data_IF_731119382252
#
_entry.id   IF_731119382252
#
_cell.length_a   1.000
_cell.length_b   1.000
_cell.length_c   1.000
_cell.angle_alpha   90.00
_cell.angle_beta   90.00
_cell.angle_gamma   90.00
#
_symmetry.space_group_name_H-M   'P 1'
#
loop_
_entity.id
_entity.type
_entity.pdbx_description
1 polymer ?
#
# COMPACT_ATOMS: atom_id res chain seq x y z
N UNK A 1 16.67 22.08 -13.20
CA UNK A 1 17.77 22.79 -12.25
C UNK A 1 16.67 21.27 -10.97
N UNK A 2 17.22 19.91 -10.74
CA UNK A 2 18.53 19.52 -11.11
C UNK A 2 18.31 17.92 -11.92
N UNK A 3 18.52 17.61 -12.90
CA UNK A 3 18.19 16.98 -13.95
C UNK A 3 19.68 15.82 -12.94
N UNK A 4 19.32 14.77 -11.68
CA UNK A 4 20.17 14.31 -10.79
C UNK A 4 20.68 12.83 -11.85
N UNK A 5 22.03 13.34 -12.24
CA UNK A 5 22.84 11.70 -13.26
C UNK A 5 22.37 10.42 -11.92
N UNK A 6 21.66 9.71 -12.70
CA UNK A 6 22.13 8.26 -11.91
C UNK A 6 22.52 7.68 -11.33
N UNK A 7 23.18 7.33 -10.14
CA UNK A 7 23.92 7.06 -9.49
C UNK A 7 24.12 5.82 -10.00
N UNK A 8 25.34 5.40 -10.85
CA UNK A 8 26.44 4.26 -11.41
C UNK A 8 26.06 2.96 -10.82
N UNK A 9 25.52 2.69 -9.45
CA UNK A 9 25.52 1.61 -8.58
C UNK A 9 23.77 1.28 -8.54
N UNK A 10 23.33 1.42 -8.64
CA UNK A 10 21.71 1.08 -8.78
C UNK A 10 21.18 0.73 -10.25
N UNK A 11 21.00 -0.97 -10.32
CA UNK A 11 20.74 -1.67 -11.69
C UNK A 11 19.38 -0.77 -12.12
N UNK A 12 19.68 -0.06 -13.15
CA UNK A 12 18.30 0.94 -13.73
C UNK A 12 17.85 0.08 -14.81
N UNK A 13 16.83 -0.17 -14.61
CA UNK A 13 16.25 -1.11 -16.00
C UNK A 13 15.78 0.20 -17.27
N UNK A 14 16.60 0.30 -17.79
CA UNK A 14 15.75 1.59 -18.81
C UNK A 14 15.04 1.22 -19.56
N UNK A 15 14.67 -0.09 -20.09
CA UNK A 15 13.70 -0.96 -20.90
C UNK A 15 11.99 -0.41 -19.88
N UNK A 16 12.12 -0.73 -18.74
CA UNK A 16 10.86 0.05 -17.52
C UNK A 16 10.46 0.83 -17.53
N UNK A 17 11.47 2.19 -17.45
CA UNK A 17 10.98 3.45 -17.92
C UNK A 17 9.55 3.81 -18.40
N UNK A 18 9.17 3.38 -19.17
CA UNK A 18 7.85 3.49 -20.30
C UNK A 18 7.05 2.87 -19.26
N UNK A 19 6.82 1.73 -18.49
CA UNK A 19 6.22 1.09 -17.90
C UNK A 19 5.50 1.26 -16.67
N UNK A 20 6.74 2.36 -16.05
CA UNK A 20 6.88 2.94 -14.49
C UNK A 20 5.14 3.08 -14.03
N UNK A 21 4.63 3.95 -15.61
CA UNK A 21 3.37 4.80 -15.21
C UNK A 21 2.18 3.90 -14.77
N UNK A 22 2.42 2.46 -16.13
CA UNK A 22 1.66 1.55 -16.08
C UNK A 22 1.47 0.67 -14.53
N UNK A 23 2.74 0.52 -13.87
CA UNK A 23 2.93 -0.20 -12.77
C UNK A 23 2.08 0.88 -11.75
N UNK A 24 2.43 2.03 -11.83
CA UNK A 24 2.14 2.75 -10.50
C UNK A 24 0.44 3.03 -10.83
N UNK A 25 -0.06 3.04 -11.66
CA UNK A 25 -1.49 2.67 -12.44
C UNK A 25 -2.39 1.49 -11.94
N UNK A 26 -1.44 0.50 -12.15
CA UNK A 26 -2.32 -0.65 -11.84
C UNK A 26 -2.30 -1.27 -10.47
N UNK A 27 -1.72 -0.52 -9.51
CA UNK A 27 -2.01 -0.34 -7.97
C UNK A 27 -3.18 -0.26 -7.86
N UNK A 28 -3.35 1.50 -8.48
CA UNK A 28 -4.40 2.10 -8.02
C UNK A 28 -6.37 1.04 -8.83
N UNK A 29 -6.25 0.40 -9.75
CA UNK A 29 -6.97 -0.29 -10.21
C UNK A 29 -7.43 -1.76 -9.68
N UNK A 30 -6.55 -2.17 -8.78
CA UNK A 30 -6.72 -3.20 -7.61
C UNK A 30 -7.53 -2.82 -6.71
N UNK A 31 -6.86 -1.72 -5.95
CA UNK A 31 -7.16 -0.57 -5.17
C UNK A 31 -8.62 -0.58 -5.21
N UNK A 32 -8.81 0.06 -6.76
CA UNK A 32 -10.63 0.87 -6.45
C UNK A 32 -11.56 -0.03 -6.73
N UNK A 33 -11.38 -1.45 -7.27
CA UNK A 33 -12.27 -2.30 -7.32
C UNK A 33 -12.61 -2.98 -5.70
N UNK A 34 -11.39 -3.65 -5.16
CA UNK A 34 -11.37 -4.21 -3.87
C UNK A 34 -11.59 -2.87 -2.71
N UNK A 35 -11.91 -1.88 -2.55
CA UNK A 35 -12.28 -1.02 -2.47
C UNK A 35 -14.20 -0.99 -1.92
N UNK A 36 -14.46 -0.92 -3.37
CA UNK A 36 -16.05 -1.58 -3.21
C UNK A 36 -16.10 -2.90 -2.37
N UNK A 37 -15.63 -4.20 -2.88
CA UNK A 37 -15.92 -5.17 -2.19
C UNK A 37 -15.29 -4.93 -0.57
N UNK A 38 -14.65 -4.21 -0.43
CA UNK A 38 -14.37 -4.12 1.19
C UNK A 38 -15.04 -3.78 1.85
N UNK A 39 -16.02 -2.72 1.42
CA UNK A 39 -17.05 -1.73 2.57
C UNK A 39 -17.98 -3.54 3.09
N UNK A 40 -18.82 -3.88 2.06
CA UNK A 40 -19.36 -4.86 2.13
C UNK A 40 -19.04 -6.43 3.10
N UNK A 41 -17.28 -6.76 2.82
CA UNK A 41 -16.98 -7.36 3.54
C UNK A 41 -16.56 -7.54 4.91
N UNK A 42 -16.51 -6.24 4.96
CA UNK A 42 -16.07 -5.40 6.99
C UNK A 42 -17.61 -5.38 7.50
N UNK A 43 -18.35 -5.32 6.94
CA UNK A 43 -19.76 -5.41 7.51
C UNK A 43 -20.72 -6.70 7.86
N UNK A 44 -19.81 -8.08 7.33
CA UNK A 44 -19.94 -9.53 6.91
C UNK A 44 -19.41 -10.03 8.09
N UNK A 45 -17.84 -10.01 7.64
CA UNK A 45 -16.64 -10.73 8.61
C UNK A 45 -16.14 -10.22 9.83
N UNK A 46 -16.34 -8.81 10.04
CA UNK A 46 -15.81 -7.75 11.20
C UNK A 46 -14.03 -7.36 10.60
N UNK A 47 -14.09 -6.06 11.09
CA UNK A 47 -12.97 -5.60 10.57
C UNK A 47 -11.28 -6.26 11.41
N UNK A 48 -11.64 -6.55 11.96
CA UNK A 48 -10.22 -7.33 12.70
C UNK A 48 -9.91 -8.61 11.93
N UNK A 49 -10.52 -9.70 11.30
CA UNK A 49 -10.24 -10.50 10.25
C UNK A 49 -9.96 -10.24 8.46
N UNK A 50 -10.77 -9.16 8.37
CA UNK A 50 -9.90 -8.40 7.27
C UNK A 50 -8.64 -7.89 7.41
N UNK A 51 -8.20 -7.29 8.34
CA UNK A 51 -7.25 -6.40 8.81
C UNK A 51 -5.78 -7.40 8.40
N UNK A 52 -6.34 -8.59 9.35
CA UNK A 52 -5.28 -9.54 9.39
C UNK A 52 -4.75 -10.71 7.86
N UNK A 53 -5.73 -10.73 6.95
CA UNK A 53 -5.97 -11.37 6.22
C UNK A 53 -5.21 -10.20 5.07
N UNK A 54 -5.05 -8.83 4.82
CA UNK A 54 -4.88 -7.88 4.22
C UNK A 54 -3.86 -7.70 4.51
N UNK A 55 -3.16 -7.66 5.69
CA UNK A 55 -1.89 -7.49 5.93
C UNK A 55 -0.85 -9.16 5.64
N UNK A 56 -1.71 -10.33 5.89
CA UNK A 56 -0.78 -11.65 5.54
C UNK A 56 -1.02 -11.46 3.81
N UNK A 57 -1.93 -11.26 3.19
CA UNK A 57 -1.68 -11.04 1.37
C UNK A 57 -0.97 -10.17 1.59
N UNK A 58 -0.89 -8.42 2.16
CA UNK A 58 0.61 -8.05 1.24
C UNK A 58 1.46 -8.46 1.41
N UNK A 59 2.63 -9.17 2.64
CA UNK A 59 3.48 -9.32 3.41
C UNK A 59 3.69 -10.39 2.54
N UNK A 60 2.61 -11.49 1.68
CA UNK A 60 3.10 -12.18 0.67
C UNK A 60 3.70 -12.37 -0.75
N UNK A 61 2.73 -11.01 -0.88
CA UNK A 61 3.16 -10.16 -1.83
C UNK A 61 4.32 -9.38 -1.99
N UNK A 62 4.98 -8.69 -0.65
CA UNK A 62 5.95 -8.13 -1.08
C UNK A 62 7.32 -9.49 -1.15
N UNK A 63 7.13 -10.76 -0.37
CA UNK A 63 8.41 -11.48 -0.19
C UNK A 63 7.74 -11.93 -1.72
N UNK A 64 7.10 -11.97 -2.49
CA UNK A 64 6.68 -12.73 -4.21
C UNK A 64 7.66 -11.74 -4.93
N UNK A 65 7.34 -10.29 -4.69
CA UNK A 65 7.94 -9.34 -5.50
C UNK A 65 9.43 -9.52 -6.01
N UNK A 66 10.34 -10.28 -5.18
CA UNK A 66 11.60 -10.05 -5.65
C UNK A 66 11.74 -11.66 -6.92
N UNK A 67 11.20 -12.58 -6.19
CA UNK A 67 10.88 -14.05 -6.86
C UNK A 67 10.38 -13.76 -8.62
N UNK A 68 9.29 -13.16 -8.27
CA UNK A 68 8.58 -12.47 -9.66
C UNK A 68 9.58 -11.89 -10.87
N UNK A 69 9.96 -10.97 -10.24
CA UNK A 69 10.36 -10.13 -10.74
C UNK A 69 12.10 -10.75 -11.49
N UNK A 70 12.36 -11.94 -11.08
CA UNK A 70 13.52 -12.17 -11.69
C UNK A 70 12.97 -13.38 -12.31
N UNK A 71 11.92 -13.83 -12.07
CA UNK A 71 11.05 -15.30 -13.20
C UNK A 71 10.15 -14.68 -14.33
N UNK A 72 9.44 -13.21 -14.31
CA UNK A 72 8.54 -13.50 -15.04
C UNK A 72 8.71 -11.47 -15.56
N UNK A 73 9.83 -11.12 -15.11
CA UNK A 73 10.38 -9.80 -15.85
C UNK A 73 9.13 -8.65 -15.23
N UNK A 74 8.70 -8.01 -16.47
CA UNK A 74 7.57 -6.93 -15.87
C UNK A 74 6.54 -6.62 -15.45
N UNK A 75 6.11 -8.00 -16.15
CA UNK A 75 4.67 -8.89 -15.69
C UNK A 75 4.28 -9.06 -14.59
N UNK A 76 5.04 -10.02 -13.87
CA UNK A 76 5.20 -10.23 -12.60
C UNK A 76 5.19 -9.46 -11.61
N UNK A 77 6.37 -8.33 -11.67
CA UNK A 77 6.05 -7.02 -11.14
C UNK A 77 4.56 -6.35 -10.67
N UNK A 78 3.75 -6.11 -11.91
CA UNK A 78 2.55 -5.49 -12.07
C UNK A 78 1.54 -6.36 -11.11
N UNK A 79 1.80 -7.96 -11.34
CA UNK A 79 0.83 -8.58 -11.28
C UNK A 79 0.72 -8.65 -9.32
N UNK A 80 1.82 -8.21 -8.93
CA UNK A 80 2.74 -8.35 -7.37
C UNK A 80 1.81 -6.69 -6.60
N UNK A 81 1.67 -5.82 -7.76
CA UNK A 81 1.98 -4.54 -7.51
C UNK A 81 0.38 -4.49 -7.16
N UNK A 82 -0.45 -5.01 -8.20
CA UNK A 82 -2.11 -5.21 -8.23
C UNK A 82 -2.14 -5.81 -6.65
N UNK A 83 -2.19 -7.36 -6.77
CA UNK A 83 -2.30 -7.85 -5.14
C UNK A 83 -1.80 -7.36 -4.06
N UNK A 84 -0.86 -5.98 -4.17
CA UNK A 84 -0.29 -5.09 -2.65
C UNK A 84 -1.59 -4.29 -2.53
N UNK A 85 -1.78 -3.29 -3.64
CA UNK A 85 -3.09 -2.61 -3.94
C UNK A 85 -4.28 -3.15 -3.32
N UNK A 86 -4.95 -4.58 -3.76
CA UNK A 86 -5.68 -5.48 -3.22
C UNK A 86 -5.89 -5.49 -1.30
N UNK A 87 -4.08 -5.58 -1.03
CA UNK A 87 -4.10 -5.63 0.44
C UNK A 87 -4.12 -4.40 1.25
N UNK A 88 -3.51 -3.45 0.63
CA UNK A 88 -3.82 -1.77 0.92
C UNK A 88 -5.33 -1.09 1.10
N UNK A 89 -6.14 -1.61 0.33
CA UNK A 89 -7.69 -0.99 0.02
C UNK A 89 -8.25 -1.26 1.51
N UNK A 90 -8.31 -2.50 1.73
CA UNK A 90 -8.47 -2.55 3.62
C UNK A 90 -8.39 -1.55 4.26
N UNK A 91 -6.99 -1.31 4.38
CA UNK A 91 -6.29 -0.65 5.89
C UNK A 91 -6.81 0.79 6.31
N UNK A 92 -7.76 1.44 5.82
CA UNK A 92 -8.62 2.93 6.03
C UNK A 92 -9.72 2.74 6.62
N UNK A 93 -10.27 1.90 5.97
CA UNK A 93 -11.93 1.83 6.58
C UNK A 93 -11.87 0.93 7.90
N UNK A 94 -11.10 -0.24 8.02
CA UNK A 94 -10.72 -1.35 9.41
C UNK A 94 -9.84 -0.23 10.23
N UNK A 95 -9.04 0.46 9.96
CA UNK A 95 -8.64 1.30 10.76
C UNK A 95 -9.36 2.41 11.47
N UNK A 96 -9.98 2.77 10.62
CA UNK A 96 -11.27 3.75 11.25
C UNK A 96 -12.37 2.65 12.19
N UNK A 97 -12.93 1.66 11.42
CA UNK A 97 -13.59 0.90 12.59
C UNK A 97 -13.24 0.22 13.81
N UNK A 98 -11.91 0.23 13.64
CA UNK A 98 -10.77 -0.22 14.98
C UNK A 98 -10.51 0.63 15.93
N UNK A 99 -10.41 2.02 15.37
CA UNK A 99 -10.24 3.26 16.30
C UNK A 99 -11.50 3.19 16.55
N UNK A 100 -12.30 3.40 16.20
CA UNK A 100 -13.99 3.54 16.75
C UNK A 100 -14.70 2.61 17.92
N UNK A 101 -13.62 1.26 17.69
CA UNK A 101 -14.29 0.48 19.11
C UNK A 101 -13.36 0.22 19.86
N UNK A 102 -12.09 1.13 19.94
CA UNK A 102 -10.63 0.76 20.69
C UNK A 102 -10.90 2.67 21.54
N UNK A 103 -11.08 3.73 21.09
CA UNK A 103 -10.98 4.37 21.59
C UNK A 103 -12.54 5.02 22.16
N UNK A 104 -12.31 5.53 23.80
CA UNK A 104 -13.54 6.08 24.28
C UNK A 104 -13.71 8.10 23.55
N UNK A 105 -15.59 7.69 23.46
CA UNK A 105 -15.76 8.81 22.15
C UNK A 105 -15.30 10.10 22.59
N UNK A 106 -14.49 10.55 23.95
CA UNK A 106 -14.16 11.86 24.08
C UNK A 106 -13.00 11.86 23.20
N UNK A 107 -11.23 10.76 23.09
CA UNK A 107 -10.28 11.37 22.79
C UNK A 107 -10.03 11.15 21.30
N UNK A 108 -11.18 9.76 20.42
CA UNK A 108 -11.21 9.58 19.38
C UNK A 108 -10.16 10.42 18.44
N UNK A 109 -10.68 11.82 18.18
CA UNK A 109 -9.53 13.18 17.65
C UNK A 109 -8.45 12.86 17.98
N UNK A 110 -8.15 12.73 19.13
CA UNK A 110 -6.72 12.79 19.59
C UNK A 110 -5.65 11.61 19.18
N UNK A 111 -6.21 10.21 19.42
CA UNK A 111 -5.69 9.11 18.83
C UNK A 111 -5.71 9.26 17.39
N UNK A 112 -6.57 9.40 16.73
CA UNK A 112 -6.50 9.70 15.54
C UNK A 112 -5.26 10.85 14.98
N UNK A 113 -5.28 12.13 15.38
CA UNK A 113 -4.19 13.40 15.04
C UNK A 113 -2.99 12.32 15.49
N UNK A 114 -3.13 11.96 16.64
CA UNK A 114 -1.70 11.03 16.69
C UNK A 114 -0.84 10.10 15.85
N UNK A 115 -2.11 9.06 15.22
CA UNK A 115 -1.68 8.22 14.17
C UNK A 115 -1.27 8.98 13.26
N UNK A 116 -1.76 9.83 12.70
CA UNK A 116 -1.60 10.95 11.46
C UNK A 116 -0.19 11.65 11.55
N UNK A 117 -0.24 12.23 12.15
CA UNK A 117 1.43 12.70 12.94
C UNK A 117 2.35 12.43 12.23
N UNK A 118 2.51 10.67 12.64
CA UNK A 118 3.53 10.01 12.90
C UNK A 118 4.15 9.83 11.03
N UNK A 119 2.92 9.87 9.85
CA UNK A 119 2.76 10.08 8.73
C UNK A 119 3.52 10.87 8.02
N UNK A 120 2.92 12.17 8.83
CA UNK A 120 3.57 13.35 8.58
C UNK A 120 5.09 13.70 8.29
N UNK A 121 5.44 12.86 9.60
CA UNK A 121 7.06 12.49 9.55
C UNK A 121 7.88 12.05 8.99
N UNK A 122 7.12 11.36 8.51
CA UNK A 122 7.58 10.54 7.41
C UNK A 122 8.06 10.83 6.25
N UNK A 123 6.91 11.58 5.49
CA UNK A 123 7.09 12.29 4.41
C UNK A 123 8.11 13.60 3.89
N UNK A 124 8.44 14.00 5.31
CA UNK A 124 9.00 15.13 5.66
C UNK A 124 10.56 14.83 5.75
N UNK A 125 10.95 13.67 6.47
CA UNK A 125 11.93 12.64 6.28
C UNK A 125 13.10 12.46 4.83
N UNK A 126 11.79 11.95 4.33
CA UNK A 126 12.43 11.69 2.49
C UNK A 126 12.20 12.95 1.93
N UNK A 127 11.15 14.20 2.13
CA UNK A 127 12.60 14.91 1.65
C UNK A 127 13.64 16.26 2.23
N UNK A 128 13.73 15.64 3.24
CA UNK A 128 15.03 16.31 3.92
C UNK A 128 16.57 15.61 2.90
N UNK A 129 16.72 14.18 2.35
CA UNK A 129 17.58 13.63 1.40
C UNK A 129 17.64 13.83 0.30
#
# INVERSE_FOLDING_TARGET
MLSEEPSTGIPTYPEWSSMKNVMLSSFFWGYIAFQIFAGELTRRYGAKWLFTSSTFLGSLSCLLLPLFASLFGSGGVIFCRVLQGLGQSFLWPCAHSLLSKWTPVGDRAKTVAFTYSGTYRDILNTYSK
#
